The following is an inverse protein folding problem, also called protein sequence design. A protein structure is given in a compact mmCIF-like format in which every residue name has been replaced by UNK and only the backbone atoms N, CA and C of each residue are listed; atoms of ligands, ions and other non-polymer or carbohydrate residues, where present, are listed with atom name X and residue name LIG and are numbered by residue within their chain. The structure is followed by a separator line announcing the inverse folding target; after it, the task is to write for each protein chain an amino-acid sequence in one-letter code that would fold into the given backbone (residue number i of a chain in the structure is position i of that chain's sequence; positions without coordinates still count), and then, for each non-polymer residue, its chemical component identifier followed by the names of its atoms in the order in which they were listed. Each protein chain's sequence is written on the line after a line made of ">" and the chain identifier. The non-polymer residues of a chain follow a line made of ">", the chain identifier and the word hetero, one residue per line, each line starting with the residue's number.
data_IF_785831891061
#
_entry.id   IF_785831891061
#
_cell.length_a   1.000
_cell.length_b   1.000
_cell.length_c   1.000
_cell.angle_alpha   90.00
_cell.angle_beta   90.00
_cell.angle_gamma   90.00
#
_symmetry.space_group_name_H-M   'P 1'
#
loop_
_entity.id
_entity.type
_entity.pdbx_description
1 polymer ?
#
# COMPACT_ATOMS: atom_id res chain seq x y z
N UNK A 1 -59.54 7.80 -13.08
CA UNK A 1 -58.87 8.23 -13.88
C UNK A 1 -57.18 8.05 -13.05
N UNK A 2 -56.72 7.28 -13.16
CA UNK A 2 -55.32 7.08 -12.18
C UNK A 2 -53.95 7.61 -13.06
N UNK A 3 -53.71 8.30 -12.22
CA UNK A 3 -52.45 9.38 -12.53
C UNK A 3 -51.48 8.37 -12.77
N UNK A 4 -50.30 9.16 -13.86
CA UNK A 4 -49.16 8.42 -14.10
C UNK A 4 -48.13 8.24 -12.98
N UNK A 5 -47.58 7.46 -12.44
CA UNK A 5 -46.54 7.27 -11.26
C UNK A 5 -45.46 7.26 -12.62
N UNK A 6 -44.52 8.64 -12.73
CA UNK A 6 -43.74 8.90 -13.12
C UNK A 6 -42.49 8.15 -12.50
N UNK A 7 -41.43 7.20 -13.13
CA UNK A 7 -40.64 6.09 -13.07
C UNK A 7 -39.38 6.99 -13.02
N UNK A 8 -39.01 8.19 -12.05
CA UNK A 8 -37.97 8.88 -12.20
C UNK A 8 -36.32 8.44 -12.59
N UNK A 9 -36.31 8.12 -13.88
CA UNK A 9 -35.12 7.02 -14.45
C UNK A 9 -33.69 7.68 -13.94
N UNK A 10 -33.28 7.88 -12.24
CA UNK A 10 -31.96 8.59 -12.19
C UNK A 10 -30.81 8.37 -13.11
N UNK A 11 -30.73 8.39 -14.49
CA UNK A 11 -29.60 8.44 -15.00
C UNK A 11 -28.18 9.05 -13.87
N UNK A 12 -27.35 8.14 -13.79
CA UNK A 12 -25.67 8.36 -12.60
C UNK A 12 -25.35 9.79 -13.47
N UNK A 13 -25.06 10.60 -12.93
CA UNK A 13 -24.84 12.03 -13.35
C UNK A 13 -23.56 11.52 -13.61
N UNK A 14 -23.11 12.47 -14.91
CA UNK A 14 -21.52 12.76 -14.94
C UNK A 14 -20.58 12.77 -14.13
N UNK A 15 -20.69 13.34 -13.31
CA UNK A 15 -19.78 13.45 -12.18
C UNK A 15 -19.25 12.27 -11.11
N UNK A 16 -20.62 11.09 -11.48
CA UNK A 16 -20.14 9.81 -10.50
C UNK A 16 -18.91 8.97 -11.16
N UNK A 17 -19.33 9.14 -12.88
CA UNK A 17 -18.87 8.33 -13.81
C UNK A 17 -16.73 8.57 -13.43
N UNK A 18 -17.37 10.08 -13.46
CA UNK A 18 -16.01 10.70 -13.08
C UNK A 18 -14.72 10.43 -11.93
N UNK A 19 -15.60 10.42 -11.10
CA UNK A 19 -15.30 10.16 -9.94
C UNK A 19 -15.03 8.70 -9.88
N UNK A 20 -15.46 7.73 -10.04
CA UNK A 20 -14.62 6.14 -10.09
C UNK A 20 -13.79 6.08 -11.04
N UNK A 21 -13.95 6.95 -12.14
CA UNK A 21 -12.39 6.79 -12.92
C UNK A 21 -11.19 7.12 -12.01
N UNK A 22 -11.50 8.40 -11.59
CA UNK A 22 -10.49 8.93 -10.79
C UNK A 22 -9.79 7.94 -9.87
N UNK A 23 -10.97 7.36 -8.65
CA UNK A 23 -10.34 6.66 -7.42
C UNK A 23 -9.61 5.25 -8.23
N UNK A 24 -10.01 4.48 -9.63
CA UNK A 24 -9.57 3.31 -10.34
C UNK A 24 -8.19 4.06 -10.92
N UNK A 25 -7.65 5.43 -11.58
CA UNK A 25 -6.59 5.90 -11.99
C UNK A 25 -5.63 5.91 -10.48
N UNK A 26 -6.22 6.62 -9.70
CA UNK A 26 -5.13 6.35 -8.33
C UNK A 26 -4.84 5.16 -7.50
N UNK A 27 -6.08 4.02 -7.97
CA UNK A 27 -5.35 2.44 -7.64
C UNK A 27 -4.20 1.79 -8.44
N UNK A 28 -4.16 2.30 -9.96
CA UNK A 28 -3.54 1.50 -10.39
C UNK A 28 -2.13 2.39 -10.68
N UNK A 29 -2.39 3.57 -10.63
CA UNK A 29 -1.03 4.74 -10.11
C UNK A 29 -0.20 4.06 -9.00
N UNK A 30 -0.85 4.11 -8.04
CA UNK A 30 -0.11 3.14 -6.57
C UNK A 30 0.64 2.08 -6.86
N UNK A 31 -0.23 0.93 -7.60
CA UNK A 31 0.43 -0.20 -7.64
C UNK A 31 1.69 -0.03 -8.79
N UNK A 32 1.42 0.28 -9.78
CA UNK A 32 2.44 0.76 -10.53
C UNK A 32 3.82 1.10 -9.95
N UNK A 33 3.40 2.43 -9.27
CA UNK A 33 4.90 3.22 -8.40
C UNK A 33 5.50 2.21 -7.63
N UNK A 34 4.21 1.59 -6.66
CA UNK A 34 4.83 0.57 -5.75
C UNK A 34 6.17 -0.80 -6.26
N UNK A 35 5.54 -1.07 -7.47
CA UNK A 35 6.00 -2.24 -8.36
C UNK A 35 7.53 -1.55 -9.09
N UNK A 36 7.76 -0.34 -9.72
CA UNK A 36 8.73 0.51 -9.80
C UNK A 36 9.88 0.61 -8.33
N UNK A 37 9.58 1.03 -7.57
CA UNK A 37 9.99 1.52 -6.16
C UNK A 37 10.83 -0.18 -5.92
N UNK A 38 10.04 -1.18 -5.64
CA UNK A 38 10.70 -2.50 -5.33
C UNK A 38 11.73 -3.37 -6.69
N UNK A 39 11.37 -2.74 -7.44
CA UNK A 39 11.87 -3.37 -8.90
C UNK A 39 13.33 -2.62 -8.78
N UNK A 40 13.30 -1.41 -8.75
CA UNK A 40 14.37 -0.68 -8.40
C UNK A 40 15.27 -0.86 -7.09
N UNK A 41 14.77 -1.20 -5.93
CA UNK A 41 15.54 -2.39 -4.60
C UNK A 41 16.28 -3.36 -4.82
N UNK A 42 15.21 -4.22 -6.12
CA UNK A 42 15.85 -5.46 -6.84
C UNK A 42 16.94 -5.13 -7.48
N UNK A 43 17.00 -3.92 -8.43
CA UNK A 43 17.99 -3.76 -9.40
C UNK A 43 19.51 -3.14 -8.68
N UNK A 44 19.40 -2.51 -7.80
CA UNK A 44 20.23 -1.80 -7.20
C UNK A 44 21.09 -2.80 -6.36
N UNK A 45 20.31 -3.57 -5.66
CA UNK A 45 21.12 -4.67 -5.07
C UNK A 45 20.61 -4.53 -3.58
N UNK A 46 19.42 -4.38 -2.80
CA UNK A 46 19.32 -3.83 -1.70
C UNK A 46 19.78 -5.05 -0.84
N UNK A 47 20.14 -4.20 0.31
CA UNK A 47 21.16 -5.32 1.46
C UNK A 47 19.40 -6.00 2.31
N UNK A 48 19.66 -7.36 2.15
CA UNK A 48 18.88 -7.73 3.69
C UNK A 48 18.56 -6.79 4.89
N UNK A 49 17.54 -7.11 5.46
CA UNK A 49 17.77 -6.58 7.36
C UNK A 49 18.79 -7.10 7.97
N UNK A 50 18.86 -8.59 7.68
CA UNK A 50 20.45 -9.06 8.35
C UNK A 50 21.60 -8.64 8.22
N UNK A 51 21.96 -8.58 6.56
CA UNK A 51 23.17 -7.89 5.89
C UNK A 51 23.95 -7.35 6.95
N UNK A 52 25.42 -7.51 6.79
CA UNK A 52 26.34 -6.81 7.74
C UNK A 52 26.38 -5.26 7.57
N UNK A 53 26.50 -4.69 8.38
CA UNK A 53 26.59 -2.56 7.85
C UNK A 53 27.43 -2.34 7.46
N UNK A 54 28.13 -2.44 7.19
CA UNK A 54 29.47 -2.18 6.16
C UNK A 54 29.24 -2.61 5.21
N UNK A 55 27.75 -3.57 4.05
CA UNK A 55 27.32 -3.91 3.19
C UNK A 55 26.00 -2.64 3.15
N UNK A 56 25.46 -2.46 4.60
CA UNK A 56 24.31 -1.66 4.35
C UNK A 56 25.06 0.16 4.16
N UNK A 57 26.14 -0.14 4.51
CA UNK A 57 26.43 1.73 4.62
C UNK A 57 27.46 1.31 3.09
N UNK A 58 27.92 0.98 2.25
CA UNK A 58 28.48 0.74 1.27
C UNK A 58 27.17 1.18 0.02
N UNK A 59 25.97 -0.07 0.43
CA UNK A 59 24.36 0.53 -0.40
C UNK A 59 24.82 2.26 -0.73
N UNK A 60 23.95 2.70 0.96
CA UNK A 60 23.61 4.01 0.63
C UNK A 60 24.71 4.75 0.24
N UNK A 61 26.28 4.73 0.27
CA UNK A 61 27.05 5.38 -0.48
C UNK A 61 27.22 5.26 -1.85
N UNK A 62 26.53 4.14 -2.48
CA UNK A 62 27.35 4.06 -3.97
C UNK A 62 25.51 4.36 -4.61
N UNK A 63 24.70 3.98 -3.87
CA UNK A 63 23.25 4.14 -4.58
C UNK A 63 22.33 5.48 -4.20
N UNK A 64 23.22 6.48 -4.28
CA UNK A 64 22.39 7.65 -3.25
C UNK A 64 21.36 8.20 -4.42
N UNK A 65 21.32 8.13 -5.47
CA UNK A 65 20.32 9.05 -6.50
C UNK A 65 19.41 8.00 -6.46
N UNK A 66 19.55 6.33 -6.72
CA UNK A 66 18.24 5.40 -6.91
C UNK A 66 17.48 5.82 -5.44
N UNK A 67 18.00 5.55 -4.13
CA UNK A 67 17.33 6.01 -3.39
C UNK A 67 16.82 7.01 -3.08
N UNK A 68 16.99 8.55 -3.54
CA UNK A 68 16.48 9.49 -3.66
C UNK A 68 15.16 9.27 -4.53
N UNK A 69 15.27 8.69 -6.16
CA UNK A 69 14.05 8.37 -6.46
C UNK A 69 12.97 7.12 -5.80
N UNK A 70 13.67 5.71 -5.42
CA UNK A 70 12.75 5.65 -4.46
C UNK A 70 12.30 6.63 -2.94
N UNK A 71 12.69 7.01 -2.86
CA UNK A 71 11.56 8.03 -1.60
C UNK A 71 10.64 9.01 -2.16
N UNK A 72 11.39 9.38 -3.55
CA UNK A 72 10.56 10.59 -4.25
C UNK A 72 9.13 9.42 -4.66
N UNK A 73 9.48 8.40 -5.03
CA UNK A 73 8.17 7.52 -5.52
C UNK A 73 7.19 7.04 -4.00
N UNK A 74 7.41 7.09 -3.00
CA UNK A 74 7.27 7.34 -1.38
C UNK A 74 6.56 8.13 -1.21
N UNK A 75 6.93 9.56 -1.51
CA UNK A 75 6.06 10.87 -1.61
C UNK A 75 4.92 11.18 -2.63
N UNK A 76 5.06 10.32 -3.54
CA UNK A 76 3.70 10.32 -4.68
C UNK A 76 3.13 9.39 -4.43
N UNK A 77 2.99 7.84 -4.10
CA UNK A 77 1.98 7.26 -3.67
C UNK A 77 1.46 6.69 -3.14
N UNK A 78 2.10 7.23 -1.74
CA UNK A 78 1.08 7.94 -0.35
C UNK A 78 -0.01 8.45 -0.39
N UNK A 79 -0.04 9.55 -1.35
CA UNK A 79 -1.57 10.70 -1.34
C UNK A 79 -2.21 10.20 -2.28
N UNK A 80 -1.57 9.13 -3.21
CA UNK A 80 -2.57 8.53 -4.51
C UNK A 80 -3.32 6.85 -3.51
N UNK A 81 -2.83 6.36 -2.54
CA UNK A 81 -3.43 5.47 -1.56
C UNK A 81 -4.27 6.42 -0.55
N UNK A 82 -4.30 6.98 -0.14
CA UNK A 82 -5.48 7.99 0.28
C UNK A 82 -6.07 8.21 -0.03
N UNK A 83 -6.23 8.99 -1.37
CA UNK A 83 -7.44 9.41 -2.43
C UNK A 83 -7.93 7.73 -2.97
N UNK A 84 -7.74 6.41 -3.13
CA UNK A 84 -7.94 5.65 -3.75
C UNK A 84 -8.94 5.08 -2.60
N UNK A 85 -8.36 4.75 -0.93
CA UNK A 85 -9.30 4.23 0.45
C UNK A 85 -10.45 5.23 0.57
N UNK A 86 -10.19 6.69 0.67
CA UNK A 86 -10.72 7.29 1.04
C UNK A 86 -11.82 7.95 0.16
N UNK A 87 -11.61 7.70 -1.43
CA UNK A 87 -12.67 7.68 -2.90
C UNK A 87 -13.53 6.62 -2.65
N UNK A 88 -12.39 5.37 -2.58
CA UNK A 88 -13.72 4.12 -2.30
C UNK A 88 -14.71 4.23 -1.45
N UNK A 89 -14.36 4.59 -0.38
CA UNK A 89 -15.54 5.09 0.61
C UNK A 89 -16.56 5.29 0.31
N UNK A 90 -16.27 6.97 -0.13
CA UNK A 90 -17.42 7.55 -0.72
C UNK A 90 -18.35 6.84 -1.57
N UNK A 91 -17.58 5.72 -2.64
CA UNK A 91 -18.66 4.64 -3.44
C UNK A 91 -19.46 3.77 -3.03
N UNK A 92 -18.68 3.70 -1.53
CA UNK A 92 -19.51 2.62 -0.65
C UNK A 92 -20.60 3.18 0.05
N UNK A 93 -20.71 4.24 0.32
CA UNK A 93 -21.74 5.13 1.15
C UNK A 93 -22.27 5.45 -0.46
N UNK A 94 -22.22 5.98 -1.17
CA UNK A 94 -23.36 6.40 -1.92
C UNK A 94 -23.81 4.92 -2.99
N UNK A 95 -23.87 4.01 -2.64
CA UNK A 95 -24.27 2.58 -2.61
C UNK A 95 -25.43 2.14 -1.89
N UNK A 96 -25.11 2.46 -0.74
CA UNK A 96 -26.61 2.60 0.00
C UNK A 96 -25.79 1.84 1.54
N UNK A 97 -24.55 1.90 1.20
CA UNK A 97 -23.95 1.91 2.79
C UNK A 97 -23.26 0.45 2.99
N UNK A 98 -23.42 -0.33 1.92
CA UNK A 98 -23.52 -2.24 2.50
C UNK A 98 -21.75 -2.18 2.04
N UNK A 99 -21.22 -2.35 3.51
CA UNK A 99 -19.94 -2.21 3.66
C UNK A 99 -18.88 -0.91 4.08
N UNK A 100 -19.90 -0.36 4.61
CA UNK A 100 -19.41 1.26 5.17
C UNK A 100 -18.48 0.90 6.47
N UNK A 101 -18.72 -0.28 7.50
CA UNK A 101 -17.79 -0.03 8.50
C UNK A 101 -16.03 -1.05 8.12
N UNK A 102 -16.61 -1.39 6.85
CA UNK A 102 -15.43 -2.62 6.43
C UNK A 102 -14.52 -1.34 5.49
N UNK A 103 -15.11 0.00 4.58
CA UNK A 103 -14.85 0.71 4.58
C UNK A 103 -13.89 2.15 5.52
N UNK A 104 -14.39 1.99 6.63
CA UNK A 104 -13.90 2.94 7.67
C UNK A 104 -13.02 2.79 7.99
N UNK A 105 -12.82 1.00 8.23
CA UNK A 105 -11.56 0.09 8.63
C UNK A 105 -10.34 0.57 7.46
N UNK A 106 -10.63 0.14 6.58
CA UNK A 106 -9.68 0.38 5.23
C UNK A 106 -8.86 2.21 5.22
N UNK A 107 -10.11 2.63 5.29
CA UNK A 107 -9.83 4.24 5.56
C UNK A 107 -8.55 4.62 6.62
N UNK A 108 -9.40 3.98 7.84
CA UNK A 108 -8.52 4.02 8.97
C UNK A 108 -7.01 3.56 8.65
N UNK A 109 -6.91 2.43 9.07
CA UNK A 109 -5.21 1.53 8.52
C UNK A 109 -4.63 2.09 7.18
N UNK A 110 -5.42 2.94 5.96
CA UNK A 110 -4.54 3.38 4.90
C UNK A 110 -3.95 4.51 5.38
N UNK A 111 -4.18 4.91 6.43
CA UNK A 111 -3.76 6.32 6.74
C UNK A 111 -2.87 6.35 7.90
N UNK A 112 -2.86 5.14 8.54
CA UNK A 112 -1.64 4.43 9.78
C UNK A 112 -0.71 4.01 8.44
N UNK A 113 -0.92 2.98 7.74
CA UNK A 113 -0.06 2.85 6.92
C UNK A 113 0.83 3.58 6.38
N UNK A 114 0.05 5.05 5.59
CA UNK A 114 0.86 5.91 5.38
C UNK A 114 1.99 6.68 6.62
N UNK A 115 1.53 6.99 7.55
CA UNK A 115 2.11 7.00 8.43
C UNK A 115 3.31 6.38 8.88
N UNK A 116 3.17 4.93 8.85
CA UNK A 116 4.09 4.27 8.74
C UNK A 116 5.25 4.48 7.49
N UNK A 117 4.72 4.41 6.30
CA UNK A 117 5.72 4.38 5.35
C UNK A 117 6.07 5.86 5.08
N UNK A 118 5.71 7.28 5.95
CA UNK A 118 6.78 8.08 6.42
C UNK A 118 7.99 7.56 6.73
N UNK A 119 7.57 7.51 8.42
CA UNK A 119 8.32 7.00 9.08
C UNK A 119 9.50 5.89 8.28
N UNK A 120 9.27 5.16 7.54
CA UNK A 120 10.13 4.28 6.57
C UNK A 120 10.84 5.04 5.83
N UNK A 121 10.81 6.21 5.25
CA UNK A 121 11.42 6.53 3.98
C UNK A 121 11.98 8.01 4.84
N UNK A 122 11.86 8.16 6.01
CA UNK A 122 12.23 9.61 6.42
C UNK A 122 13.56 8.86 7.13
N UNK A 123 13.70 7.32 7.74
CA UNK A 123 14.79 6.72 8.01
C UNK A 123 15.61 6.28 7.08
N UNK A 124 15.08 5.95 5.92
CA UNK A 124 15.47 5.66 4.52
C UNK A 124 16.28 6.89 4.13
N UNK A 125 15.91 8.43 3.68
CA UNK A 125 16.81 9.62 3.41
C UNK A 125 18.00 9.91 4.69
N UNK A 126 17.56 9.50 5.70
CA UNK A 126 18.23 9.71 7.14
C UNK A 126 19.81 8.87 6.94
N UNK A 127 19.54 7.59 6.41
CA UNK A 127 20.74 6.69 6.17
C UNK A 127 21.32 7.04 4.97
N UNK A 128 20.96 7.49 3.80
CA UNK A 128 21.40 7.90 2.81
C UNK A 128 22.32 9.26 2.74
N UNK A 129 21.79 10.26 3.78
CA UNK A 129 22.27 11.70 4.04
C UNK A 129 23.46 11.19 4.73
N UNK A 130 23.48 10.23 5.28
CA UNK A 130 24.44 10.23 6.80
C UNK A 130 25.80 9.37 6.11
N UNK A 131 25.54 8.37 5.23
CA UNK A 131 26.22 7.36 4.01
C UNK A 131 27.51 7.62 3.66
N UNK A 132 27.57 9.14 3.04
CA UNK A 132 28.76 9.56 2.23
C UNK A 132 29.58 10.77 3.44
N UNK A 133 29.47 10.53 4.29
CA UNK A 133 30.27 11.13 5.53
C UNK A 133 30.88 9.88 6.10
N UNK A 134 31.04 9.23 6.23
CA UNK A 134 31.27 7.92 7.21
C UNK A 134 32.08 7.12 6.32
N UNK A 135 33.10 6.69 6.73
CA UNK A 135 34.31 5.92 6.55
C UNK A 135 33.95 4.26 7.45
N UNK A 136 33.39 4.43 8.28
CA UNK A 136 32.44 2.79 8.99
C UNK A 136 31.44 2.91 9.78
N UNK A 137 30.60 2.03 9.71
CA UNK A 137 29.47 1.73 10.17
C UNK A 137 29.87 2.78 12.04
N UNK A 138 28.14 3.60 12.36
CA UNK A 138 28.53 3.63 13.13
C UNK A 138 26.95 3.06 14.52
N UNK A 139 26.73 3.18 15.40
CA UNK A 139 25.84 2.67 16.35
C UNK A 139 24.57 3.79 16.01
N UNK A 140 24.78 4.97 15.71
CA UNK A 140 23.30 5.53 15.36
C UNK A 140 23.20 5.67 13.75
N UNK A 141 23.92 4.72 13.26
CA UNK A 141 23.46 4.64 11.62
C UNK A 141 22.79 3.22 11.48
N UNK A 142 23.54 2.38 12.40
CA UNK A 142 22.49 0.45 12.80
C UNK A 142 21.55 1.02 13.23
N UNK A 143 21.50 1.58 14.33
CA UNK A 143 20.11 1.88 15.39
C UNK A 143 18.98 2.49 14.30
N UNK A 144 19.72 3.40 13.26
CA UNK A 144 18.11 4.07 12.27
C UNK A 144 18.05 2.75 11.58
N UNK A 145 18.87 2.41 10.59
CA UNK A 145 18.81 0.76 9.94
C UNK A 145 17.71 0.19 10.45
N UNK A 146 17.90 0.03 11.91
CA UNK A 146 17.27 -1.15 12.78
C UNK A 146 15.34 -0.61 13.23
N UNK A 147 15.48 0.62 13.02
CA UNK A 147 14.05 1.49 13.02
C UNK A 147 13.41 1.25 12.01
N UNK A 148 14.35 1.36 10.22
CA UNK A 148 14.08 1.11 9.29
C UNK A 148 13.31 -0.33 9.42
N UNK A 149 14.24 -1.11 9.89
CA UNK A 149 13.43 -2.15 9.32
C UNK A 149 12.44 -2.75 10.06
N UNK A 150 12.22 -2.41 11.38
CA UNK A 150 10.72 -2.50 12.32
C UNK A 150 10.21 -1.63 11.77
N UNK A 151 10.14 -0.40 10.75
CA UNK A 151 8.87 0.14 10.67
C UNK A 151 8.50 -0.25 9.45
N UNK A 152 9.80 -0.71 8.14
CA UNK A 152 8.59 -1.67 7.64
C UNK A 152 7.52 -3.00 7.64
N UNK A 153 8.49 -3.64 8.91
CA UNK A 153 7.62 -4.97 9.24
C UNK A 153 6.29 -4.60 9.83
N UNK A 154 6.18 -3.19 10.34
CA UNK A 154 4.71 -2.83 10.94
C UNK A 154 4.13 -2.32 9.64
N UNK A 155 4.46 -2.05 8.48
CA UNK A 155 3.71 -2.22 7.98
C UNK A 155 2.91 -2.61 7.04
N UNK A 156 3.10 -4.37 6.91
CA UNK A 156 2.83 -5.27 6.60
C UNK A 156 1.15 -5.97 7.20
N UNK A 157 1.27 -5.57 8.33
CA UNK A 157 -0.33 -5.77 9.20
C UNK A 157 -1.42 -5.00 8.59
N UNK A 158 -0.80 -3.36 8.51
CA UNK A 158 -1.35 -2.68 8.16
C UNK A 158 -1.73 -2.13 6.83
N UNK A 159 -1.25 -3.34 5.82
CA UNK A 159 -0.94 -2.98 4.83
C UNK A 159 -2.18 -4.57 4.29
N UNK A 160 -2.22 -5.66 5.28
CA UNK A 160 -3.59 -6.48 5.62
C UNK A 160 -4.63 -6.15 5.97
N UNK A 161 -4.97 -5.11 7.12
CA UNK A 161 -6.05 -4.60 7.35
C UNK A 161 -6.39 -3.82 6.16
N UNK A 162 -5.57 -2.58 5.63
CA UNK A 162 -6.46 -2.28 4.32
C UNK A 162 -6.85 -2.89 3.20
N UNK A 163 -6.28 -3.96 2.87
CA UNK A 163 -6.69 -4.98 1.89
C UNK A 163 -8.28 -5.70 2.30
N UNK A 164 -7.73 -6.08 3.48
CA UNK A 164 -9.56 -6.84 3.78
C UNK A 164 -10.69 -5.32 3.99
N UNK A 165 -10.36 -4.39 3.96
CA UNK A 165 -11.18 -3.46 4.64
C UNK A 165 -11.66 -3.00 3.33
N UNK A 166 -10.55 -2.68 2.09
CA UNK A 166 -11.33 -2.68 0.66
C UNK A 166 -11.58 -3.75 -0.25
N UNK A 167 -11.48 -4.61 0.01
CA UNK A 167 -12.42 -6.04 -0.32
C UNK A 167 -13.28 -6.39 0.05
N UNK A 168 -13.69 -6.35 1.35
CA UNK A 168 -14.60 -6.22 1.90
C UNK A 168 -16.29 -5.39 1.88
N UNK A 169 -15.49 -4.35 1.78
CA UNK A 169 -16.31 -3.39 1.54
C UNK A 169 -16.93 -2.74 -0.20
N UNK A 170 -15.72 -3.62 -0.92
CA UNK A 170 -15.91 -3.19 -2.22
C UNK A 170 -16.88 -4.38 -2.45
N UNK A 171 -16.80 -5.52 -1.97
CA UNK A 171 -17.59 -6.82 -2.51
C UNK A 171 -19.19 -6.47 -1.62
N UNK A 172 -19.50 -6.20 -0.60
CA UNK A 172 -20.41 -5.68 0.21
C UNK A 172 -21.30 -4.94 -0.76
N UNK A 173 -20.66 -3.87 -1.09
CA UNK A 173 -21.58 -2.94 -1.91
C UNK A 173 -21.56 -3.15 -3.55
N UNK A 174 -21.16 -4.59 -4.00
CA UNK A 174 -21.32 -5.51 -5.05
C UNK A 174 -20.80 -4.55 -6.57
N UNK A 175 -19.45 -4.15 -5.83
CA UNK A 175 -18.23 -3.36 -6.88
C UNK A 175 -17.41 -4.60 -7.45
N UNK A 176 -17.24 -5.65 -6.52
CA UNK A 176 -16.10 -6.51 -7.00
C UNK A 176 -16.94 -7.67 -6.60
N UNK A 177 -16.40 -9.01 -7.63
CA UNK A 177 -16.76 -10.19 -7.92
C UNK A 177 -16.12 -11.04 -6.55
N UNK A 178 -16.83 -12.36 -6.22
CA UNK A 178 -16.73 -12.98 -5.11
C UNK A 178 -14.97 -13.70 -4.96
N UNK A 179 -14.35 -14.10 -6.17
CA UNK A 179 -13.22 -14.34 -6.28
C UNK A 179 -12.36 -13.00 -5.81
N UNK A 180 -12.49 -11.95 -6.07
CA UNK A 180 -11.19 -10.47 -5.25
C UNK A 180 -11.84 -10.85 -3.85
N UNK A 181 -13.15 -11.06 -3.51
CA UNK A 181 -13.10 -11.13 -1.75
C UNK A 181 -12.41 -12.30 -1.54
N UNK A 182 -12.49 -13.23 -2.50
CA UNK A 182 -10.88 -14.31 -2.07
C UNK A 182 -9.92 -13.76 -1.49
N UNK A 183 -9.21 -13.39 -2.64
CA UNK A 183 -8.21 -12.37 -3.27
C UNK A 183 -7.48 -11.69 -2.05
N UNK A 184 -8.38 -10.90 -1.32
CA UNK A 184 -8.28 -10.01 -0.58
C UNK A 184 -8.08 -10.23 0.79
N UNK A 185 -9.15 -11.18 1.65
CA UNK A 185 -9.23 -12.51 2.36
C UNK A 185 -7.47 -12.76 2.64
N UNK A 186 -7.20 -13.64 1.33
CA UNK A 186 -6.37 -14.66 1.85
C UNK A 186 -4.60 -13.54 1.70
N UNK A 187 -4.54 -12.63 0.29
CA UNK A 187 -3.40 -11.41 0.54
C UNK A 187 -3.52 -10.58 1.55
N UNK A 188 -4.45 -10.16 2.38
CA UNK A 188 -4.45 -9.49 3.52
C UNK A 188 -4.19 -10.38 5.03
N UNK A 189 -4.87 -11.66 5.07
CA UNK A 189 -4.31 -12.62 5.95
C UNK A 189 -3.00 -13.21 6.02
N UNK A 190 -2.34 -13.46 4.89
CA UNK A 190 -0.61 -13.38 4.88
C UNK A 190 -0.17 -12.34 5.55
N UNK A 191 -0.67 -10.82 4.92
CA UNK A 191 -0.06 -9.74 5.31
C UNK A 191 0.36 -9.21 7.07
N UNK A 192 -1.63 -10.18 7.69
CA UNK A 192 -1.10 -10.05 8.57
C UNK A 192 -0.38 -10.57 9.49
N UNK A 193 -0.38 -12.11 8.97
CA UNK A 193 0.27 -13.21 9.47
C UNK A 193 1.61 -12.97 9.69
N UNK A 194 2.14 -12.26 8.25
CA UNK A 194 3.66 -12.06 8.28
C UNK A 194 4.26 -10.99 9.48
N UNK A 195 3.21 -9.69 9.16
CA UNK A 195 3.32 -9.10 10.20
C UNK A 195 3.60 -9.33 11.98
N UNK A 196 2.42 -10.33 12.35
CA UNK A 196 2.78 -10.59 13.57
C UNK A 196 4.51 -11.41 14.01
N UNK A 197 5.07 -11.23 12.72
CA UNK A 197 6.61 -11.44 13.18
C UNK A 197 7.14 -10.76 13.18
N UNK A 198 7.08 -9.42 13.25
CA UNK A 198 7.46 -8.19 12.84
C UNK A 198 8.89 -8.19 13.51
N UNK A 199 9.24 -8.72 14.39
CA UNK A 199 10.75 -8.55 15.05
C UNK A 199 11.97 -9.37 14.37
N UNK A 200 11.10 -10.70 13.74
CA UNK A 200 11.71 -11.51 13.19
C UNK A 200 11.59 -11.17 12.03
N UNK A 201 11.49 -10.35 10.96
CA UNK A 201 11.15 -9.66 9.74
C UNK A 201 12.41 -8.41 9.84
N UNK A 202 12.30 -8.09 10.97
CA UNK A 202 13.13 -7.36 10.98
C UNK A 202 14.63 -7.11 11.33
N UNK A 203 14.62 -8.90 12.03
CA UNK A 203 16.10 -9.18 12.38
C UNK A 203 15.97 -10.46 10.76
N UNK A 204 15.75 -9.95 9.62
CA UNK A 204 15.84 -10.45 7.91
C UNK A 204 15.33 -11.97 8.09
N UNK A 205 14.29 -12.37 8.80
CA UNK A 205 13.64 -13.85 8.74
C UNK A 205 12.76 -13.67 7.34
N UNK A 206 13.16 -14.96 6.58
CA UNK A 206 12.52 -15.56 5.00
C UNK A 206 10.71 -15.58 5.91
N UNK A 207 10.09 -14.90 6.78
CA UNK A 207 8.72 -14.82 7.21
C UNK A 207 7.99 -13.90 6.01
N UNK A 208 9.52 -12.66 5.43
CA UNK A 208 8.81 -11.67 4.92
C UNK A 208 7.94 -12.07 3.35
N UNK A 209 8.72 -13.65 2.85
CA UNK A 209 8.06 -14.19 1.66
C UNK A 209 6.47 -14.25 1.58
N UNK A 210 6.12 -14.96 2.82
CA UNK A 210 4.65 -14.78 3.15
C UNK A 210 3.78 -13.57 3.20
N UNK A 211 4.31 -12.98 3.79
CA UNK A 211 3.94 -11.14 3.19
C UNK A 211 4.33 -11.11 1.78
N UNK A 212 4.68 -11.07 1.15
CA UNK A 212 5.44 -10.60 -0.62
C UNK A 212 4.13 -11.28 -1.09
N UNK A 213 3.72 -12.57 -1.35
CA UNK A 213 2.52 -13.44 -1.21
C UNK A 213 1.53 -12.64 -1.34
N UNK A 214 1.12 -12.28 -0.04
CA UNK A 214 -0.08 -11.62 0.16
C UNK A 214 -0.06 -10.00 -0.17
N UNK A 215 0.98 -9.67 -0.55
CA UNK A 215 1.40 -7.91 -0.95
C UNK A 215 1.30 -8.46 -2.81
N UNK A 216 1.54 -9.46 -3.34
CA UNK A 216 1.47 -9.93 -4.67
C UNK A 216 -0.26 -10.14 -5.11
N UNK A 217 -0.93 -10.31 -3.83
CA UNK A 217 -2.23 -10.77 -4.22
C UNK A 217 -2.98 -9.58 -4.04
N UNK A 218 -2.35 -8.29 -3.28
CA UNK A 218 -3.19 -7.16 -3.32
C UNK A 218 -3.03 -6.23 -4.54
N UNK A 219 -1.58 -6.31 -4.93
CA UNK A 219 -1.48 -5.49 -6.16
C UNK A 219 -2.50 -6.01 -6.91
N UNK A 220 -2.95 -7.15 -7.60
CA UNK A 220 -3.29 -8.24 -8.70
C UNK A 220 -5.08 -7.48 -8.20
N UNK A 221 -5.76 -6.98 -7.31
CA UNK A 221 -6.52 -7.06 -6.30
C UNK A 221 -6.48 -5.53 -7.43
N UNK A 222 -5.80 -4.56 -6.65
CA UNK A 222 -6.05 -3.13 -6.98
C UNK A 222 -5.88 -2.50 -8.54
N UNK A 223 -4.89 -3.82 -9.20
CA UNK A 223 -4.97 -3.23 -10.68
C UNK A 223 -6.45 -3.72 -11.06
N UNK A 224 -7.23 -5.14 -10.92
CA UNK A 224 -8.29 -5.20 -11.49
C UNK A 224 -9.54 -4.42 -11.21
N UNK A 225 -9.80 -3.91 -9.41
CA UNK A 225 -10.21 -3.26 -9.31
C UNK A 225 -10.49 -1.71 -9.70
N UNK A 226 -9.17 -1.36 -10.18
CA UNK A 226 -8.73 0.13 -10.46
C UNK A 226 -9.37 0.02 -12.23
N UNK A 227 -9.04 -0.74 -12.68
CA UNK A 227 -9.85 -1.36 -14.53
C UNK A 227 -10.94 -0.91 -14.30
N UNK A 228 -11.74 -1.80 -13.34
CA UNK A 228 -13.33 -1.99 -13.47
C UNK A 228 -13.59 -0.33 -13.08
N UNK A 229 -12.84 0.31 -11.73
CA UNK A 229 -13.87 1.79 -11.48
C UNK A 229 -13.42 2.63 -12.87
N UNK A 230 -12.56 2.61 -13.99
CA UNK A 230 -12.07 3.25 -14.89
C UNK A 230 -12.78 2.76 -15.53
N UNK A 231 -13.59 1.23 -16.05
CA UNK A 231 -14.51 1.18 -17.16
C UNK A 231 -15.48 1.10 -16.95
N UNK A 232 -15.94 1.47 -14.97
CA UNK A 232 -17.61 1.62 -14.59
C UNK A 232 -18.01 2.99 -15.37
#
# INVERSE_FOLDING_TARGET
>A
MKSPTTTTTTTPTRSEFARGRFVGAAAIAFAVLVVVENMLFTVTGAPGYDAPMEEVLAYYAANRDAVAIISGLVALYLPLLLVFVTGLHGLVERRGGAGAGWSRLAVAAGATLSAIFVLFNVTQIGLALSADGLAKPTHAFELVWQIHAAAFALALPMIGTTCLGVAFAAHASGQTRAWQRLLGLVGGSLLLAAGLGGLAIADGSALIFVGLLGFAAWLVWLLVTGVRLIRS
#
